data_IF_581162907511
#
_entry.id   IF_581162907511
#
_cell.length_a   1.000
_cell.length_b   1.000
_cell.length_c   1.000
_cell.angle_alpha   90.00
_cell.angle_beta   90.00
_cell.angle_gamma   90.00
#
_symmetry.space_group_name_H-M   'P 1'
#
loop_
_entity.id
_entity.type
_entity.pdbx_description
1 polymer ?
#
# COMPACT_ATOMS: atom_id res chain seq x y z
N UNK A 1 22.55 17.45 -28.92
CA UNK A 1 22.34 16.39 -27.98
C UNK A 1 23.26 14.77 -28.04
N UNK A 2 24.23 14.88 -26.78
CA UNK A 2 25.18 13.88 -26.54
C UNK A 2 24.45 12.69 -27.32
N UNK A 3 25.23 11.23 -27.94
CA UNK A 3 24.76 9.97 -28.47
C UNK A 3 24.53 9.31 -27.04
N UNK A 4 25.06 9.97 -25.98
CA UNK A 4 24.86 8.85 -24.43
C UNK A 4 23.61 9.59 -23.75
N UNK A 5 22.91 10.42 -24.43
CA UNK A 5 21.51 11.28 -23.65
C UNK A 5 20.59 9.81 -24.35
N UNK A 6 20.40 9.73 -25.70
CA UNK A 6 19.15 8.98 -26.03
C UNK A 6 18.96 7.77 -25.91
N UNK A 7 19.36 7.23 -25.21
CA UNK A 7 19.46 5.67 -24.30
C UNK A 7 18.64 5.96 -22.79
N UNK A 8 18.76 6.60 -22.39
CA UNK A 8 17.63 7.34 -21.29
C UNK A 8 16.72 7.98 -21.93
N UNK A 9 16.77 8.85 -22.84
CA UNK A 9 15.27 9.73 -23.23
C UNK A 9 14.13 8.52 -23.62
N UNK A 10 14.75 7.37 -24.59
CA UNK A 10 14.47 5.88 -25.10
C UNK A 10 13.54 5.21 -23.83
N UNK A 11 14.31 5.11 -22.94
CA UNK A 11 13.93 3.78 -21.85
C UNK A 11 12.99 4.53 -21.23
N UNK A 12 12.70 5.78 -20.67
CA UNK A 12 11.49 6.73 -20.99
C UNK A 12 10.38 6.47 -20.90
N UNK A 13 10.97 6.31 -22.69
CA UNK A 13 9.23 6.31 -23.58
C UNK A 13 8.83 5.75 -23.65
N UNK A 14 9.36 4.04 -23.66
CA UNK A 14 8.97 2.79 -23.96
C UNK A 14 8.36 2.02 -22.61
N UNK A 15 7.09 1.56 -22.69
CA UNK A 15 6.84 0.42 -21.56
C UNK A 15 7.79 -0.77 -21.62
N UNK A 16 8.36 -0.93 -21.07
CA UNK A 16 9.28 -1.78 -20.58
C UNK A 16 8.39 -3.02 -19.97
N UNK A 17 9.20 -4.43 -20.77
CA UNK A 17 8.56 -5.69 -19.40
C UNK A 17 7.77 -5.34 -17.97
N UNK A 18 6.54 -5.53 -17.53
CA UNK A 18 6.06 -5.51 -16.46
C UNK A 18 6.53 -5.04 -14.95
N UNK A 19 8.08 -5.53 -14.59
CA UNK A 19 8.74 -5.46 -13.74
C UNK A 19 9.03 -3.57 -13.84
N UNK A 20 9.71 -3.25 -14.85
CA UNK A 20 10.60 -2.15 -14.63
C UNK A 20 9.39 -0.85 -15.08
N UNK A 21 8.40 -0.90 -15.65
CA UNK A 21 7.45 -0.14 -16.57
C UNK A 21 6.70 0.75 -14.75
N UNK A 22 6.43 -0.71 -13.88
CA UNK A 22 6.09 -0.05 -12.54
C UNK A 22 6.56 0.85 -11.61
N UNK A 23 7.58 0.94 -11.74
CA UNK A 23 8.62 1.19 -10.99
C UNK A 23 8.99 2.56 -11.80
N UNK A 24 9.36 2.71 -13.06
CA UNK A 24 9.15 3.89 -13.96
C UNK A 24 7.85 5.27 -13.59
N UNK A 25 6.78 5.00 -13.70
CA UNK A 25 5.56 4.99 -13.24
C UNK A 25 5.80 6.02 -11.94
N UNK A 26 5.80 7.28 -11.66
CA UNK A 26 5.72 8.20 -10.35
C UNK A 26 4.36 7.99 -9.76
N UNK A 27 3.16 8.08 -10.33
CA UNK A 27 2.23 7.75 -9.12
C UNK A 27 2.32 6.16 -9.03
N UNK A 28 2.64 5.02 -9.61
CA UNK A 28 2.52 3.84 -9.47
C UNK A 28 3.93 3.40 -8.00
N UNK A 29 4.88 4.14 -7.93
CA UNK A 29 5.70 4.64 -7.39
C UNK A 29 5.77 4.82 -5.74
N UNK A 30 4.37 6.21 -5.77
CA UNK A 30 4.32 6.49 -4.65
C UNK A 30 2.76 5.73 -4.39
N UNK A 31 2.11 5.11 -5.23
CA UNK A 31 0.59 4.28 -4.71
C UNK A 31 1.60 2.28 -3.76
N UNK A 32 2.24 2.13 -4.99
CA UNK A 32 2.82 0.45 -4.43
C UNK A 32 2.92 0.65 -2.90
N UNK A 33 3.95 1.39 -2.28
CA UNK A 33 4.80 0.87 -1.33
C UNK A 33 3.92 1.20 0.49
N UNK A 34 2.55 1.94 -0.23
CA UNK A 34 1.77 1.74 0.69
C UNK A 34 0.57 1.21 1.25
N UNK A 35 0.14 0.40 -0.30
CA UNK A 35 -0.28 -0.75 -0.45
C UNK A 35 -0.01 -2.17 -0.13
N UNK A 36 1.23 -2.22 -0.44
CA UNK A 36 2.27 -3.74 -0.11
C UNK A 36 2.94 -3.48 1.77
N UNK A 37 3.24 -2.01 1.98
CA UNK A 37 3.27 -2.29 3.75
C UNK A 37 1.83 -2.55 4.67
N UNK A 38 0.83 -1.74 3.72
CA UNK A 38 -0.42 -2.17 4.60
C UNK A 38 -1.27 -3.82 4.63
N UNK A 39 -0.51 -4.31 3.53
CA UNK A 39 -1.15 -5.38 2.94
C UNK A 39 0.37 -6.60 3.98
N UNK A 40 1.45 -6.59 4.08
CA UNK A 40 2.27 -7.05 4.56
C UNK A 40 1.82 -7.13 6.51
N UNK A 41 1.64 -6.20 6.89
CA UNK A 41 1.59 -5.96 8.24
C UNK A 41 -0.04 -6.55 8.40
N UNK A 42 -1.14 -6.76 7.51
CA UNK A 42 -2.00 -6.83 8.09
C UNK A 42 -1.75 -8.75 7.83
N UNK A 43 -1.35 -9.43 7.01
CA UNK A 43 -0.88 -10.35 6.56
C UNK A 43 -0.06 -11.01 7.75
N UNK A 44 0.99 -10.08 8.50
CA UNK A 44 1.96 -10.82 9.81
C UNK A 44 0.56 -11.06 10.69
N UNK A 45 -0.09 -9.74 11.04
CA UNK A 45 -1.02 -9.99 12.34
C UNK A 45 -1.82 -11.16 11.79
N UNK A 46 -2.27 -11.58 10.49
CA UNK A 46 -3.37 -12.48 10.14
C UNK A 46 -2.19 -13.72 10.85
N UNK A 47 -1.14 -13.96 10.88
CA UNK A 47 -0.51 -15.16 10.81
C UNK A 47 0.08 -15.11 12.55
N UNK A 48 0.23 -14.03 12.72
CA UNK A 48 0.40 -14.14 14.23
C UNK A 48 -0.71 -14.42 15.32
N UNK A 49 -1.98 -13.87 14.46
CA UNK A 49 -3.46 -14.40 15.26
C UNK A 49 -3.96 -15.68 15.31
N UNK A 50 -3.63 -16.48 14.10
CA UNK A 50 -3.91 -17.83 13.97
C UNK A 50 -3.02 -18.66 14.93
N UNK A 51 -2.00 -18.55 15.22
CA UNK A 51 -0.58 -19.80 16.22
C UNK A 51 -1.65 -19.34 17.45
N UNK A 52 -2.15 -18.15 17.78
CA UNK A 52 -2.95 -17.70 18.99
C UNK A 52 -4.38 -18.41 19.08
N UNK A 53 -4.41 -19.56 18.70
CA UNK A 53 -5.92 -20.19 18.87
C UNK A 53 -6.89 -19.73 19.12
N UNK A 54 -7.52 -18.44 18.35
CA UNK A 54 -8.61 -17.72 18.69
C UNK A 54 -10.01 -18.39 18.82
N UNK A 55 -10.55 -18.30 20.01
CA UNK A 55 -11.74 -18.65 19.92
C UNK A 55 -12.72 -17.98 19.39
N UNK A 56 -13.84 -18.94 18.65
CA UNK A 56 -14.79 -18.32 17.70
C UNK A 56 -15.65 -17.28 18.49
N UNK A 57 -15.72 -16.93 19.64
CA UNK A 57 -16.13 -15.92 20.13
C UNK A 57 -15.62 -14.44 19.88
N UNK A 58 -14.77 -14.25 19.77
CA UNK A 58 -13.24 -13.55 19.14
C UNK A 58 -12.98 -13.23 18.17
N UNK A 59 -13.59 -13.92 17.01
CA UNK A 59 -13.50 -13.52 15.63
C UNK A 59 -13.51 -12.01 14.93
N UNK A 60 -14.37 -11.20 15.19
CA UNK A 60 -14.65 -10.09 15.37
C UNK A 60 -13.55 -8.99 16.36
N UNK A 61 -12.76 -9.52 17.11
CA UNK A 61 -11.59 -9.02 17.41
C UNK A 61 -10.29 -9.60 16.55
N UNK A 62 -10.43 -10.46 16.76
CA UNK A 62 -9.03 -11.11 15.27
C UNK A 62 -9.28 -10.03 13.93
N UNK A 63 -10.57 -10.16 13.35
CA UNK A 63 -10.70 -9.01 12.50
C UNK A 63 -10.16 -7.19 12.50
N UNK A 64 -10.54 -7.19 14.02
CA UNK A 64 -10.11 -5.27 14.08
C UNK A 64 -9.02 -5.71 14.73
N UNK A 65 -8.00 -6.68 14.73
CA UNK A 65 -6.86 -7.02 15.00
C UNK A 65 -6.02 -6.67 13.76
N UNK A 66 -6.24 -7.63 12.59
CA UNK A 66 -5.68 -7.29 11.39
C UNK A 66 -5.94 -6.16 11.00
N UNK A 67 -7.04 -5.90 11.26
CA UNK A 67 -7.22 -3.87 10.40
C UNK A 67 -6.39 -2.87 11.09
N UNK A 68 -5.99 -3.31 12.45
CA UNK A 68 -5.28 -2.04 13.43
C UNK A 68 -4.28 -2.53 13.00
N UNK A 69 -3.33 -3.50 12.59
CA UNK A 69 -1.73 -3.63 11.87
C UNK A 69 -1.74 -3.36 10.53
N UNK A 70 -3.28 -3.28 9.77
CA UNK A 70 -3.05 -2.43 8.27
C UNK A 70 -3.10 -1.12 8.19
N UNK A 71 -3.70 -0.54 9.54
CA UNK A 71 -3.57 0.73 9.54
C UNK A 71 -1.90 1.11 10.17
N UNK A 72 -1.41 0.70 11.15
CA UNK A 72 -0.05 0.51 11.24
C UNK A 72 0.96 0.46 10.17
N UNK A 73 0.71 -0.40 9.72
CA UNK A 73 1.39 -0.41 8.43
C UNK A 73 1.05 1.26 7.82
N UNK A 74 0.20 1.78 7.13
CA UNK A 74 -0.03 2.70 6.63
C UNK A 74 0.41 4.22 7.51
N UNK A 75 0.53 4.22 8.71
CA UNK A 75 1.23 5.34 9.60
C UNK A 75 2.44 5.24 9.24
N UNK A 76 2.82 3.96 9.42
CA UNK A 76 4.70 3.32 8.76
C UNK A 76 5.27 4.22 7.80
N UNK A 77 4.58 3.78 6.72
CA UNK A 77 4.89 3.91 5.37
C UNK A 77 4.50 5.49 4.99
N UNK A 78 3.73 5.74 5.23
CA UNK A 78 3.42 7.50 4.61
C UNK A 78 4.34 8.36 5.27
N UNK A 79 4.85 8.60 6.22
CA UNK A 79 5.68 9.39 6.62
C UNK A 79 6.96 9.32 6.08
N UNK A 80 7.71 8.29 5.82
CA UNK A 80 9.15 8.02 4.97
C UNK A 80 8.50 8.57 3.62
N UNK A 81 7.41 7.83 2.78
CA UNK A 81 6.81 8.66 1.70
C UNK A 81 7.03 9.61 1.61
N UNK A 82 6.40 10.63 2.54
CA UNK A 82 6.11 11.78 2.45
C UNK A 82 7.73 12.60 2.71
N UNK A 83 8.57 11.95 3.48
CA UNK A 83 9.86 12.53 3.51
C UNK A 83 10.67 12.46 2.31
N UNK A 84 10.30 11.16 1.07
CA UNK A 84 10.75 11.09 0.36
C UNK A 84 10.39 11.88 -0.65
N UNK A 85 9.18 12.54 -1.37
CA UNK A 85 8.41 13.54 -1.69
C UNK A 85 8.76 14.78 -1.80
N UNK A 86 9.05 15.33 -0.11
CA UNK A 86 9.37 16.51 0.08
C UNK A 86 10.91 17.34 -0.22
N UNK A 87 12.04 15.93 0.11
CA UNK A 87 13.48 15.83 0.05
C UNK A 87 13.46 15.90 -1.83
N UNK A 88 12.47 15.73 -2.74
CA UNK A 88 12.67 15.56 -3.98
C UNK A 88 11.92 17.01 -4.78
N UNK A 89 11.06 17.62 -3.93
CA UNK A 89 10.42 18.49 -4.18
C UNK A 89 11.58 20.13 -3.81
N UNK A 90 12.22 19.57 -2.67
CA UNK A 90 13.34 20.89 -2.26
C UNK A 90 14.40 21.31 -2.63
N UNK A 91 14.99 19.80 -3.39
CA UNK A 91 16.23 19.38 -4.08
C UNK A 91 16.35 20.15 -5.61
N UNK A 92 15.00 20.20 -5.93
CA UNK A 92 14.84 20.98 -7.41
C UNK A 92 15.19 19.89 -8.32
N UNK A 93 15.01 18.63 -8.34
CA UNK A 93 14.73 17.57 -8.91
C UNK A 93 13.48 17.71 -10.15
N UNK A 94 12.87 16.79 -10.73
CA UNK A 94 11.35 16.89 -11.30
C UNK A 94 10.29 16.85 -10.99
N UNK A 95 9.95 18.48 -10.91
CA UNK A 95 9.00 18.71 -9.92
C UNK A 95 7.19 17.86 -10.16
N UNK A 96 7.28 17.64 -11.63
CA UNK A 96 6.22 17.08 -12.23
C UNK A 96 5.83 15.72 -11.60
N UNK A 97 7.36 14.85 -11.35
CA UNK A 97 7.92 13.60 -11.07
C UNK A 97 7.48 12.93 -9.11
N UNK A 98 7.94 14.35 -8.83
CA UNK A 98 7.73 14.49 -7.59
C UNK A 98 6.16 14.46 -7.33
N UNK A 99 5.19 15.62 -8.05
CA UNK A 99 3.79 15.70 -7.74
C UNK A 99 3.12 14.80 -8.21
N UNK A 100 3.26 14.09 -9.23
CA UNK A 100 2.82 12.76 -9.72
C UNK A 100 2.95 11.54 -8.78
N UNK A 101 4.56 11.60 -7.78
CA UNK A 101 4.40 10.47 -6.91
C UNK A 101 3.45 10.50 -5.42
N UNK A 102 3.57 12.04 -5.16
CA UNK A 102 2.87 12.73 -3.59
C UNK A 102 1.30 12.07 -4.10
N UNK A 103 0.83 12.31 -5.32
CA UNK A 103 -0.75 11.98 -5.95
C UNK A 103 -0.71 10.70 -5.67
N UNK A 104 0.21 9.65 -6.37
CA UNK A 104 0.50 8.38 -6.22
C UNK A 104 -0.02 7.79 -4.55
N UNK A 105 0.87 8.33 -3.98
CA UNK A 105 0.32 8.56 -2.36
C UNK A 105 -1.16 8.09 -1.87
N UNK A 106 -1.45 9.81 -2.42
CA UNK A 106 -2.97 10.06 -1.80
C UNK A 106 -3.41 8.95 -2.44
N UNK A 107 -3.93 8.55 -3.51
CA UNK A 107 -4.44 7.32 -4.42
C UNK A 107 -4.31 6.37 -3.78
N UNK A 108 -3.56 5.73 -3.43
CA UNK A 108 -3.55 4.72 -2.63
C UNK A 108 -4.02 4.89 -1.26
N UNK A 109 -3.93 5.66 0.25
CA UNK A 109 -4.49 6.05 1.12
C UNK A 109 -6.40 6.14 0.96
N UNK A 110 -6.52 6.75 0.13
CA UNK A 110 -7.97 7.09 -0.57
C UNK A 110 -8.75 5.58 -1.10
N UNK A 111 -7.78 5.01 -1.57
CA UNK A 111 -8.02 3.51 -2.03
C UNK A 111 -8.35 2.76 -0.86
N UNK A 112 -7.26 2.76 0.11
CA UNK A 112 -7.37 1.95 1.57
C UNK A 112 -8.94 2.40 2.61
N UNK A 113 -8.77 3.36 2.01
CA UNK A 113 -10.12 3.88 3.14
C UNK A 113 -11.63 3.29 2.52
N UNK A 114 -11.08 3.59 0.70
CA UNK A 114 -12.62 3.42 -0.19
C UNK A 114 -12.75 1.87 0.21
N UNK A 115 -11.94 0.70 0.36
CA UNK A 115 -12.01 -0.40 0.75
C UNK A 115 -12.01 -0.84 1.62
N UNK A 116 -12.20 -0.22 2.88
CA UNK A 116 -12.17 -0.37 4.60
C UNK A 116 -13.94 -0.08 4.27
N UNK A 117 -14.48 0.93 4.10
CA UNK A 117 -15.40 1.67 4.22
C UNK A 117 -16.43 0.44 3.58
N UNK A 118 -16.04 0.03 2.01
CA UNK A 118 -16.96 -0.70 1.32
C UNK A 118 -17.24 -2.02 1.58
N UNK A 119 -16.01 -2.55 2.30
CA UNK A 119 -15.90 -4.35 2.77
C UNK A 119 -16.10 -4.37 4.23
N UNK A 120 -15.79 -3.85 5.04
CA UNK A 120 -16.03 -3.40 6.42
C UNK A 120 -17.50 -4.13 7.07
N UNK A 121 -18.55 -3.74 6.98
CA UNK A 121 -19.77 -3.93 6.78
C UNK A 121 -20.11 -5.68 6.70
N UNK A 122 -19.53 -5.81 5.38
CA UNK A 122 -19.89 -7.18 4.89
C UNK A 122 -18.84 -8.48 5.55
N UNK A 123 -17.53 -7.52 6.13
CA UNK A 123 -16.76 -8.37 6.81
C UNK A 123 -17.30 -8.87 8.50
N UNK A 124 -17.41 -7.87 8.77
CA UNK A 124 -18.31 -7.91 9.79
C UNK A 124 -19.56 -8.42 10.60
N UNK A 125 -20.19 -8.66 9.16
CA UNK A 125 -21.07 -9.08 9.09
C UNK A 125 -21.24 -10.90 8.93
N UNK A 126 -19.82 -11.07 8.26
CA UNK A 126 -19.94 -12.46 8.46
C UNK A 126 -18.95 -12.94 9.28
N UNK A 127 -18.48 -12.02 9.90
CA UNK A 127 -17.53 -12.75 11.28
C UNK A 127 -18.80 -13.20 12.42
N UNK A 128 -19.77 -12.14 12.23
CA UNK A 128 -20.84 -12.32 13.36
C UNK A 128 -21.72 -14.15 13.13
N UNK A 129 -21.59 -13.79 12.03
CA UNK A 129 -22.70 -15.31 11.55
C UNK A 129 -22.02 -16.65 11.24
N UNK A 130 -20.43 -16.25 11.29
CA UNK A 130 -19.69 -17.92 10.90
C UNK A 130 -18.48 -17.96 11.80
N UNK A 131 -18.58 -19.19 12.21
CA UNK A 131 -17.72 -19.85 13.50
C UNK A 131 -16.41 -20.56 12.23
N UNK A 132 -15.28 -20.45 12.70
CA UNK A 132 -14.38 -20.63 12.07
C UNK A 132 -14.06 -22.28 12.70
N UNK A 133 -14.77 -23.74 12.07
CA UNK A 133 -14.50 -24.41 12.71
C UNK A 133 -12.97 -24.81 12.10
N UNK A 134 -12.12 -24.72 12.61
CA UNK A 134 -10.83 -25.54 12.92
C UNK A 134 -11.00 -26.62 13.37
N UNK A 135 -11.04 -27.32 12.31
CA UNK A 135 -10.87 -29.52 12.89
C UNK A 135 -9.56 -29.69 13.91
#
# INVERSE_FOLDING_TARGET
MSIKEAPLIRAVSHYGPLPGFLFTNPILNGFIPVILSTITLACVAFFLGMEVHVPNSQLNGAVNGIRVAAIIGLILSVPFLMIAFIRGLIIGDDRVFYSLFGFGIVLAIAFLFFLDWLFLPTINGWASDHQLTFF
#
